data_IF_177870706429
#
_entry.id   IF_177870706429
#
_cell.length_a   1.000
_cell.length_b   1.000
_cell.length_c   1.000
_cell.angle_alpha   90.00
_cell.angle_beta   90.00
_cell.angle_gamma   90.00
#
_symmetry.space_group_name_H-M   'P 1'
#
loop_
_entity.id
_entity.type
_entity.pdbx_description
1 polymer ?
#
# COMPACT_ATOMS: atom_id res chain seq x y z
N UNK A 1 -8.97 -9.16 -18.50
CA UNK A 1 -9.55 -10.33 -17.64
C UNK A 1 -9.43 -11.35 -18.09
N UNK A 2 -8.67 -12.45 -17.37
CA UNK A 2 -8.76 -13.50 -17.90
C UNK A 2 -10.02 -13.99 -17.07
N UNK A 3 -10.86 -15.16 -18.51
CA UNK A 3 -12.00 -15.37 -17.57
C UNK A 3 -11.50 -16.70 -16.41
N UNK A 4 -11.54 -16.73 -15.46
CA UNK A 4 -11.86 -17.68 -14.09
C UNK A 4 -12.91 -18.98 -14.69
N UNK A 5 -12.25 -19.37 -15.27
CA UNK A 5 -13.03 -21.00 -15.34
C UNK A 5 -14.15 -21.64 -13.53
N UNK A 6 -15.47 -21.39 -13.64
CA UNK A 6 -15.81 -21.31 -12.40
C UNK A 6 -15.41 -22.86 -11.72
N UNK A 7 -15.18 -22.80 -10.50
CA UNK A 7 -14.95 -23.89 -9.50
C UNK A 7 -16.20 -24.84 -9.59
N UNK A 8 -17.16 -24.60 -9.27
CA UNK A 8 -18.59 -25.09 -9.27
C UNK A 8 -19.54 -24.32 -10.11
N UNK A 9 -20.81 -25.22 -10.86
CA UNK A 9 -21.32 -24.35 -11.29
C UNK A 9 -22.51 -25.47 -11.56
N UNK A 10 -24.04 -25.22 -11.43
CA UNK A 10 -25.05 -26.04 -11.61
C UNK A 10 -26.07 -25.41 -12.67
N UNK A 11 -26.18 -25.67 -13.80
CA UNK A 11 -27.80 -25.39 -14.58
C UNK A 11 -28.93 -26.20 -13.78
N UNK A 12 -30.23 -24.86 -13.53
CA UNK A 12 -31.37 -25.44 -12.95
C UNK A 12 -32.27 -24.77 -13.89
N UNK A 13 -33.34 -23.83 -13.18
CA UNK A 13 -34.61 -22.69 -13.01
C UNK A 13 -33.40 -21.45 -13.09
N UNK A 14 -32.11 -21.67 -12.21
CA UNK A 14 -31.27 -20.11 -12.99
C UNK A 14 -29.82 -21.02 -13.30
N UNK A 15 -29.18 -20.46 -13.74
CA UNK A 15 -27.20 -20.80 -13.63
C UNK A 15 -27.02 -19.99 -12.69
N UNK A 16 -26.07 -20.79 -11.74
CA UNK A 16 -25.32 -20.62 -10.96
C UNK A 16 -23.97 -21.21 -10.65
N UNK A 17 -23.14 -20.27 -10.53
CA UNK A 17 -21.29 -20.44 -10.79
C UNK A 17 -20.83 -19.92 -9.52
N UNK A 18 -19.70 -20.34 -8.89
CA UNK A 18 -18.83 -20.43 -7.77
C UNK A 18 -17.34 -20.29 -8.35
N UNK A 19 -17.03 -18.98 -8.33
CA UNK A 19 -15.43 -19.03 -8.94
C UNK A 19 -14.76 -18.69 -7.43
N UNK A 20 -13.07 -19.41 -8.13
CA UNK A 20 -12.59 -18.78 -6.11
C UNK A 20 -11.19 -18.26 -7.38
N UNK A 21 -10.93 -17.32 -6.83
CA UNK A 21 -9.71 -16.54 -7.35
C UNK A 21 -8.22 -16.51 -6.36
N UNK A 22 -7.47 -17.21 -6.61
CA UNK A 22 -6.14 -17.83 -5.67
C UNK A 22 -5.57 -16.34 -5.15
N UNK A 23 -5.19 -15.57 -5.90
CA UNK A 23 -4.16 -14.68 -6.14
C UNK A 23 -4.58 -13.60 -5.05
N UNK A 24 -6.46 -13.22 -4.80
CA UNK A 24 -7.18 -12.48 -4.01
C UNK A 24 -7.07 -13.50 -2.76
N UNK A 25 -6.91 -14.68 -2.39
CA UNK A 25 -7.20 -14.99 -1.20
C UNK A 25 -6.32 -15.49 -0.34
N UNK A 26 -6.49 -14.63 0.98
CA UNK A 26 -5.24 -14.72 2.27
C UNK A 26 -5.54 -15.62 3.37
N UNK A 27 -6.25 -17.06 2.99
CA UNK A 27 -6.60 -18.04 3.59
C UNK A 27 -7.04 -17.60 5.47
N UNK A 28 -7.41 -16.48 5.33
CA UNK A 28 -8.65 -15.85 6.48
C UNK A 28 -9.68 -17.21 7.12
N UNK A 29 -10.01 -17.73 6.30
CA UNK A 29 -11.11 -18.93 6.68
C UNK A 29 -12.49 -18.31 7.05
N UNK A 30 -12.96 -17.51 6.41
CA UNK A 30 -14.32 -16.89 7.35
C UNK A 30 -15.33 -17.60 5.93
N UNK A 31 -14.54 -18.22 4.86
CA UNK A 31 -15.46 -18.58 4.10
C UNK A 31 -16.12 -20.27 4.84
N UNK A 32 -15.00 -20.54 5.46
CA UNK A 32 -15.53 -22.04 5.94
C UNK A 32 -16.18 -22.03 7.09
N UNK A 33 -15.68 -20.75 7.65
CA UNK A 33 -16.44 -20.71 9.42
C UNK A 33 -18.28 -20.62 9.14
N UNK A 34 -18.74 -19.74 7.68
CA UNK A 34 -20.12 -19.41 7.09
C UNK A 34 -20.67 -20.74 6.48
N UNK A 35 -19.89 -21.60 5.67
CA UNK A 35 -20.57 -22.06 5.28
C UNK A 35 -21.29 -23.33 5.72
N UNK A 36 -22.75 -22.91 5.08
CA UNK A 36 -24.08 -24.30 6.03
C UNK A 36 -23.67 -25.54 5.73
N UNK A 37 -23.00 -26.13 4.66
CA UNK A 37 -22.73 -27.35 4.48
C UNK A 37 -21.79 -27.88 4.40
N UNK A 38 -20.51 -27.33 5.18
CA UNK A 38 -19.47 -27.43 5.22
C UNK A 38 -18.56 -27.82 4.08
N UNK A 39 -18.68 -27.26 2.67
CA UNK A 39 -18.37 -27.61 1.32
C UNK A 39 -16.84 -26.98 1.23
N UNK A 40 -16.29 -25.60 2.36
CA UNK A 40 -15.47 -25.10 1.97
C UNK A 40 -14.36 -25.55 3.39
N UNK A 41 -12.97 -25.94 3.09
CA UNK A 41 -11.85 -26.44 3.54
C UNK A 41 -10.60 -25.68 3.46
N UNK A 42 -10.22 -25.88 4.58
CA UNK A 42 -8.86 -24.72 4.50
C UNK A 42 -7.62 -25.86 4.33
N UNK A 43 -6.67 -25.21 3.46
CA UNK A 43 -5.62 -25.97 3.16
C UNK A 43 -4.47 -26.04 4.40
N UNK A 44 -3.05 -26.58 3.90
CA UNK A 44 -1.76 -26.38 4.81
C UNK A 44 -1.30 -24.64 4.89
N UNK A 45 -2.62 -23.36 5.78
CA UNK A 45 -1.87 -22.09 5.38
C UNK A 45 -0.25 -21.34 5.56
N UNK A 46 0.89 -21.92 6.35
CA UNK A 46 1.52 -22.10 6.63
C UNK A 46 2.69 -22.18 5.62
N UNK A 47 3.19 -23.51 5.29
CA UNK A 47 3.57 -23.70 3.86
C UNK A 47 2.86 -22.79 2.83
N UNK A 48 1.89 -22.82 2.48
CA UNK A 48 1.61 -22.29 1.11
C UNK A 48 1.56 -20.79 1.26
N UNK A 49 1.67 -19.65 2.01
CA UNK A 49 2.23 -18.51 2.50
C UNK A 49 3.48 -18.48 2.27
N UNK A 50 4.38 -19.39 3.17
CA UNK A 50 6.08 -19.58 2.70
C UNK A 50 6.26 -19.73 1.34
N UNK A 51 5.43 -20.14 0.56
CA UNK A 51 5.86 -20.84 -1.21
C UNK A 51 6.04 -21.51 -0.90
N UNK A 52 6.06 -22.73 0.24
CA UNK A 52 6.52 -24.39 0.36
C UNK A 52 5.59 -25.69 -0.90
N UNK A 53 4.18 -24.74 -0.50
CA UNK A 53 3.23 -25.26 -1.43
C UNK A 53 2.55 -24.81 -2.39
N UNK A 54 2.80 -25.27 -3.61
CA UNK A 54 2.19 -24.42 -4.79
C UNK A 54 0.50 -24.74 -4.40
N UNK A 55 -0.32 -24.22 -3.35
CA UNK A 55 -2.04 -24.72 -3.68
C UNK A 55 -2.57 -23.97 -2.99
N UNK A 56 -3.87 -23.70 -3.31
CA UNK A 56 -4.86 -23.36 -2.54
C UNK A 56 -5.30 -23.07 -1.36
N UNK A 57 -5.84 -21.76 -0.56
CA UNK A 57 -5.80 -21.70 0.70
C UNK A 57 -7.12 -22.56 0.90
N UNK A 58 -7.67 -22.60 -0.40
CA UNK A 58 -9.39 -23.10 0.12
C UNK A 58 -9.60 -23.73 -1.23
N UNK A 59 -9.94 -25.27 -0.68
CA UNK A 59 -10.57 -25.93 -1.58
C UNK A 59 -12.20 -26.49 -1.17
N UNK A 60 -12.74 -26.71 -2.23
CA UNK A 60 -14.33 -26.41 -2.39
C UNK A 60 -14.61 -28.18 -3.11
N UNK A 61 -15.44 -28.39 -1.97
CA UNK A 61 -16.16 -29.69 -2.39
C UNK A 61 -17.56 -29.39 -2.90
N UNK A 62 -17.10 -30.04 -4.78
CA UNK A 62 -18.21 -29.39 -5.26
C UNK A 62 -19.39 -30.08 -5.23
N UNK A 63 -19.85 -31.61 -4.45
CA UNK A 63 -20.62 -32.33 -4.23
C UNK A 63 -21.47 -31.60 -3.20
N UNK A 64 -21.07 -31.29 -1.83
CA UNK A 64 -21.70 -30.50 -0.87
C UNK A 64 -21.80 -28.99 -0.79
N UNK A 65 -21.52 -28.26 -2.60
CA UNK A 65 -21.22 -27.01 -2.45
C UNK A 65 -23.11 -26.63 -2.55
N UNK A 66 -23.61 -25.75 -1.85
CA UNK A 66 -25.34 -25.71 -2.04
C UNK A 66 -25.04 -24.60 -3.05
N UNK A 67 -24.28 -23.88 -3.62
CA UNK A 67 -24.55 -22.57 -4.46
C UNK A 67 -24.98 -21.40 -3.72
N UNK A 68 -25.62 -21.00 -2.93
CA UNK A 68 -25.77 -20.17 -2.08
C UNK A 68 -25.25 -18.58 -1.96
N UNK A 69 -23.63 -18.87 -2.36
CA UNK A 69 -23.42 -17.56 -2.82
C UNK A 69 -22.87 -16.53 -1.22
N UNK A 70 -23.33 -17.25 -0.11
CA UNK A 70 -22.87 -16.75 1.29
C UNK A 70 -21.24 -16.34 1.28
N UNK A 71 -20.33 -18.01 0.80
CA UNK A 71 -18.68 -17.13 0.74
C UNK A 71 -18.60 -16.18 0.04
N UNK A 72 -18.83 -15.39 -1.01
CA UNK A 72 -18.83 -15.32 -1.81
C UNK A 72 -19.00 -13.54 -1.41
N UNK A 73 -20.57 -13.43 -0.74
CA UNK A 73 -20.85 -12.40 -0.19
C UNK A 73 -19.83 -12.17 0.93
N UNK A 74 -19.58 -12.70 1.98
CA UNK A 74 -18.45 -12.44 3.00
C UNK A 74 -17.19 -12.34 2.93
N UNK A 75 -16.81 -12.03 1.79
CA UNK A 75 -15.26 -12.17 1.37
C UNK A 75 -15.02 -11.07 1.48
N UNK A 76 -14.14 -10.41 2.26
CA UNK A 76 -14.37 -8.78 2.24
C UNK A 76 -12.44 -8.50 1.34
N UNK A 77 -11.94 -9.96 0.71
CA UNK A 77 -10.88 -10.07 -0.05
C UNK A 77 -11.64 -10.34 -1.73
N UNK A 78 -12.49 -10.45 -1.86
CA UNK A 78 -13.20 -10.68 -3.07
C UNK A 78 -12.35 -11.75 -3.81
N UNK A 79 -11.99 -12.80 -2.65
CA UNK A 79 -11.72 -14.22 -3.25
C UNK A 79 -12.50 -15.22 -4.09
N UNK A 80 -13.97 -15.22 -3.20
CA UNK A 80 -14.74 -15.82 -4.29
C UNK A 80 -16.10 -15.18 -4.80
N UNK A 81 -15.99 -15.21 -6.21
CA UNK A 81 -17.00 -14.43 -7.06
C UNK A 81 -18.32 -15.22 -7.06
N UNK A 82 -19.29 -15.45 -7.17
CA UNK A 82 -20.52 -15.77 -7.32
C UNK A 82 -21.20 -15.27 -8.12
N UNK A 83 -21.93 -15.97 -9.57
CA UNK A 83 -23.23 -15.18 -10.79
C UNK A 83 -24.46 -15.94 -10.27
N UNK A 84 -25.18 -15.29 -11.07
CA UNK A 84 -26.66 -16.03 -10.96
C UNK A 84 -26.95 -15.29 -12.34
N UNK A 85 -27.25 -16.64 -13.29
CA UNK A 85 -26.87 -16.03 -14.82
C UNK A 85 -26.05 -15.63 -15.77
N UNK A 86 -24.82 -15.68 -15.16
CA UNK A 86 -23.74 -14.82 -15.30
C UNK A 86 -23.69 -13.56 -15.01
N UNK A 87 -24.44 -13.24 -14.22
CA UNK A 87 -24.59 -11.40 -13.29
C UNK A 87 -23.49 -11.76 -11.77
N UNK A 88 -23.24 -10.59 -11.72
CA UNK A 88 -22.63 -11.24 -10.48
C UNK A 88 -23.08 -11.04 -9.42
N UNK A 89 -23.22 -11.28 -8.52
CA UNK A 89 -24.09 -10.91 -6.51
C UNK A 89 -23.78 -9.62 -6.58
N UNK A 90 -22.51 -8.95 -6.80
CA UNK A 90 -22.34 -7.89 -6.72
C UNK A 90 -23.17 -6.51 -7.17
N UNK A 91 -23.48 -7.38 -8.25
CA UNK A 91 -24.42 -5.94 -9.10
C UNK A 91 -26.01 -6.43 -8.83
N UNK A 92 -26.50 -7.09 -8.22
CA UNK A 92 -27.33 -7.32 -7.14
C UNK A 92 -27.74 -6.88 -6.04
N UNK A 93 -28.79 -5.44 -5.56
CA UNK A 93 -28.75 -4.56 -4.76
C UNK A 93 -29.42 -5.74 -3.77
N UNK A 94 -30.22 -7.12 -3.75
CA UNK A 94 -30.45 -8.08 -3.15
C UNK A 94 -29.68 -8.65 -2.03
N UNK A 95 -28.36 -8.34 -2.53
CA UNK A 95 -27.19 -9.35 -1.55
C UNK A 95 -26.44 -8.16 -0.77
N UNK A 96 -25.73 -8.23 0.09
CA UNK A 96 -25.18 -7.78 0.82
C UNK A 96 -23.60 -6.95 0.13
N UNK A 97 -23.57 -5.74 1.11
CA UNK A 97 -22.44 -5.20 0.15
C UNK A 97 -21.56 -5.16 1.41
N UNK A 98 -20.34 -4.43 1.22
CA UNK A 98 -19.32 -4.12 2.05
C UNK A 98 -19.14 -2.52 2.25
N UNK A 99 -19.17 -1.88 2.98
CA UNK A 99 -19.07 -0.76 2.96
C UNK A 99 -17.25 -0.22 3.64
N UNK A 100 -17.04 -1.10 3.51
CA UNK A 100 -15.51 -0.66 3.64
C UNK A 100 -14.63 -0.47 2.46
N UNK A 101 -13.64 1.30 2.45
CA UNK A 101 -13.36 1.82 1.83
C UNK A 101 -11.92 1.96 1.70
N UNK A 102 -10.98 2.66 0.69
CA UNK A 102 -10.09 3.50 0.79
C UNK A 102 -10.25 4.82 0.22
N UNK A 103 -10.24 5.88 0.46
CA UNK A 103 -10.18 6.88 -0.14
C UNK A 103 -9.02 8.15 -0.03
N UNK A 104 -8.32 8.69 -0.83
CA UNK A 104 -7.56 9.84 -1.19
C UNK A 104 -8.41 11.63 -1.41
N UNK A 105 -8.41 11.79 -0.56
CA UNK A 105 -8.58 13.28 -0.47
C UNK A 105 -7.43 14.06 -1.34
N UNK A 106 -7.68 14.29 -2.73
CA UNK A 106 -6.73 14.99 -3.93
C UNK A 106 -6.72 16.19 -3.21
N UNK A 107 -7.28 17.07 -2.23
CA UNK A 107 -7.27 18.52 -2.60
C UNK A 107 -5.80 18.42 -1.30
N UNK A 108 -6.13 18.07 -0.24
CA UNK A 108 -4.84 17.85 0.57
C UNK A 108 -3.98 17.12 0.28
N UNK A 109 -3.67 15.79 -0.71
CA UNK A 109 -2.87 15.16 -1.02
C UNK A 109 -1.68 16.06 -1.72
N UNK A 110 0.02 15.70 -1.07
CA UNK A 110 0.75 16.31 -1.65
C UNK A 110 1.98 15.80 -2.49
N UNK A 111 1.25 14.30 -2.88
CA UNK A 111 1.92 13.46 -3.59
C UNK A 111 3.28 12.88 -2.86
N UNK A 112 3.74 12.52 -1.72
CA UNK A 112 5.11 12.56 -1.21
C UNK A 112 5.26 11.18 -1.29
N UNK A 113 4.30 9.91 -1.86
CA UNK A 113 4.49 8.42 -2.56
C UNK A 113 4.67 7.76 -0.97
N UNK A 114 4.37 8.39 0.25
CA UNK A 114 4.87 7.49 1.82
C UNK A 114 3.69 6.25 1.34
N UNK A 115 2.62 6.23 1.41
CA UNK A 115 1.19 5.56 1.27
C UNK A 115 1.56 4.11 0.09
N UNK A 116 2.02 4.83 -0.64
CA UNK A 116 2.81 3.67 -2.01
C UNK A 116 3.65 2.80 -1.52
N UNK A 117 4.69 3.05 -1.06
CA UNK A 117 5.97 2.60 0.28
C UNK A 117 5.45 1.88 0.71
N UNK A 118 4.19 2.24 1.67
CA UNK A 118 3.76 1.51 2.70
C UNK A 118 2.96 0.17 2.45
N UNK A 119 2.69 0.30 1.57
CA UNK A 119 1.36 -0.29 1.02
C UNK A 119 1.15 -2.19 0.28
N UNK A 120 1.00 -2.97 1.51
CA UNK A 120 1.82 -4.31 1.83
C UNK A 120 0.77 -5.08 0.56
N UNK A 121 0.16 -4.79 0.18
CA UNK A 121 -0.45 -5.19 -1.39
C UNK A 121 -0.33 -4.44 -2.71
N UNK A 122 0.76 -3.54 -2.25
CA UNK A 122 1.06 -2.73 -3.79
C UNK A 122 -0.06 -1.98 -4.37
N UNK A 123 -1.12 -1.95 -3.69
CA UNK A 123 -2.75 -1.83 -4.32
C UNK A 123 -2.61 -0.15 -4.61
N UNK A 124 -1.37 0.82 -4.27
CA UNK A 124 -1.49 1.91 -4.01
C UNK A 124 -0.59 2.58 -5.35
N UNK A 125 -0.74 3.48 -6.40
CA UNK A 125 0.15 4.41 -6.94
C UNK A 125 -0.25 5.53 -7.06
N UNK A 126 1.24 6.65 -7.05
CA UNK A 126 1.34 8.01 -7.02
C UNK A 126 2.30 8.29 -8.41
N UNK A 127 1.62 9.32 -9.42
CA UNK A 127 2.57 9.80 -10.13
C UNK A 127 2.35 11.35 -9.60
N UNK A 128 3.64 12.06 -9.52
CA UNK A 128 3.88 13.30 -9.88
C UNK A 128 4.67 13.85 -11.09
N UNK A 129 4.53 15.06 -11.11
CA UNK A 129 4.97 16.21 -11.64
C UNK A 129 5.74 17.20 -10.41
N UNK A 130 7.02 17.06 -10.69
CA UNK A 130 8.01 18.30 -9.57
C UNK A 130 8.42 19.41 -10.20
N UNK A 131 8.10 20.67 -9.73
CA UNK A 131 8.30 21.73 -10.42
C UNK A 131 10.06 21.48 -11.02
N UNK A 132 9.92 22.65 -12.06
CA UNK A 132 11.63 23.24 -12.66
C UNK A 132 12.26 23.80 -12.07
N UNK A 133 13.44 22.90 -11.60
CA UNK A 133 14.62 23.56 -10.66
C UNK A 133 14.51 24.87 -11.26
N UNK A 134 14.83 25.39 -12.10
CA UNK A 134 14.80 26.25 -12.63
C UNK A 134 14.39 27.75 -11.77
N UNK A 135 13.17 27.13 -11.91
CA UNK A 135 12.00 28.30 -10.73
C UNK A 135 11.97 28.40 -9.78
N UNK A 136 12.35 27.39 -8.84
CA UNK A 136 12.79 27.31 -7.11
C UNK A 136 14.15 28.14 -7.13
N UNK A 137 15.22 27.85 -7.88
CA UNK A 137 16.55 28.59 -7.54
C UNK A 137 16.85 29.56 -8.17
N UNK A 138 16.87 30.75 -8.10
CA UNK A 138 17.20 32.04 -8.38
C UNK A 138 18.47 32.54 -7.84
N UNK A 139 19.75 33.50 -8.86
CA UNK A 139 20.70 34.02 -8.41
C UNK A 139 21.19 34.25 -9.66
N UNK A 140 22.52 35.35 -9.65
CA UNK A 140 22.95 36.13 -10.24
C UNK A 140 24.83 35.39 -10.33
N UNK A 141 25.14 34.79 -11.58
CA UNK A 141 26.75 34.89 -11.75
C UNK A 141 27.44 35.19 -13.03
N UNK A 142 28.20 35.93 -12.76
CA UNK A 142 29.23 36.35 -13.34
C UNK A 142 30.54 36.46 -13.55
N UNK A 143 31.48 35.85 -14.75
CA UNK A 143 32.92 35.54 -14.31
C UNK A 143 33.62 36.47 -15.25
N UNK A 144 34.04 37.92 -14.13
CA UNK A 144 35.44 38.14 -15.23
C UNK A 144 36.63 37.44 -15.87
N UNK A 145 36.56 37.62 -17.55
CA UNK A 145 37.35 36.66 -17.98
C UNK A 145 38.82 37.65 -17.87
N UNK A 146 38.71 38.95 -17.76
CA UNK A 146 40.23 39.61 -17.44
C UNK A 146 41.36 38.92 -16.63
N UNK A 147 40.18 38.70 -15.52
CA UNK A 147 41.26 38.41 -14.47
C UNK A 147 41.11 36.94 -14.15
N UNK A 148 40.10 35.89 -14.72
CA UNK A 148 40.37 34.70 -14.83
C UNK A 148 41.49 34.23 -15.49
N UNK A 149 41.95 33.13 -14.47
CA UNK A 149 43.41 32.15 -14.82
C UNK A 149 43.11 30.67 -15.68
N UNK A 150 41.49 30.39 -15.42
CA UNK A 150 41.37 29.22 -16.35
C UNK A 150 41.96 28.05 -15.99
N UNK A 151 42.15 27.92 -14.19
CA UNK A 151 42.84 27.05 -13.55
C UNK A 151 42.06 25.79 -13.28
N UNK A 152 40.67 25.86 -13.31
CA UNK A 152 39.50 24.71 -13.58
C UNK A 152 38.46 24.54 -12.36
N UNK A 153 39.74 24.97 -10.90
CA UNK A 153 39.33 24.47 -9.79
C UNK A 153 37.05 24.66 -9.22
N UNK A 154 36.70 25.81 -10.05
CA UNK A 154 35.85 26.31 -10.12
C UNK A 154 34.47 25.26 -11.02
N UNK A 155 35.16 24.53 -11.98
CA UNK A 155 34.72 23.36 -12.50
C UNK A 155 34.47 22.25 -12.01
N UNK A 156 35.78 21.95 -11.45
CA UNK A 156 36.10 20.69 -10.23
C UNK A 156 34.97 20.92 -9.28
N UNK A 157 34.88 22.20 -8.40
CA UNK A 157 34.08 22.45 -7.45
C UNK A 157 32.75 22.48 -7.32
N UNK A 158 32.24 22.70 -8.64
CA UNK A 158 30.65 22.41 -8.95
C UNK A 158 29.81 21.28 -8.57
N UNK A 159 29.13 21.81 -7.22
CA UNK A 159 28.63 20.16 -7.31
C UNK A 159 26.83 20.01 -8.17
N UNK A 160 26.75 20.64 -9.38
CA UNK A 160 25.83 20.95 -9.92
C UNK A 160 26.60 20.70 -11.68
N UNK A 161 27.81 20.50 -11.83
CA UNK A 161 28.33 20.33 -12.92
C UNK A 161 27.77 21.75 -14.04
N UNK A 162 27.96 22.73 -13.41
CA UNK A 162 26.99 24.05 -14.20
C UNK A 162 28.13 24.46 -14.82
N UNK A 163 29.27 24.37 -14.51
CA UNK A 163 30.37 24.86 -14.85
C UNK A 163 31.45 24.13 -15.75
N UNK A 164 32.19 24.75 -16.86
CA UNK A 164 32.65 24.04 -18.27
C UNK A 164 34.00 24.81 -18.46
N UNK A 165 35.25 24.36 -18.53
CA UNK A 165 36.07 25.42 -18.84
C UNK A 165 36.88 24.40 -20.17
N UNK A 166 37.06 25.39 -21.52
CA UNK A 166 37.42 24.59 -22.59
C UNK A 166 39.17 24.87 -22.89
N UNK A 167 39.36 24.59 -23.25
CA UNK A 167 41.19 24.52 -23.37
C UNK A 167 41.87 24.18 -24.39
N UNK A 168 41.16 23.90 -25.37
CA UNK A 168 41.22 23.20 -26.78
C UNK A 168 42.38 24.30 -27.57
N UNK A 169 41.82 25.75 -27.01
CA UNK A 169 42.91 26.65 -27.89
C UNK A 169 43.40 27.00 -26.12
N UNK A 170 44.75 26.99 -26.20
CA UNK A 170 45.88 27.76 -25.49
C UNK A 170 46.12 29.24 -25.02
N UNK A 171 45.79 29.98 -26.68
CA UNK A 171 45.91 31.41 -26.75
C UNK A 171 44.38 31.99 -26.49
N UNK A 172 42.95 31.18 -26.47
CA UNK A 172 41.45 31.91 -26.02
C UNK A 172 41.22 30.46 -24.82
N UNK A 173 41.27 30.31 -24.38
CA UNK A 173 40.82 29.82 -22.98
C UNK A 173 38.82 30.46 -23.19
N UNK A 174 38.07 29.29 -22.97
CA UNK A 174 36.62 29.89 -22.69
C UNK A 174 35.95 28.89 -21.54
N UNK A 175 35.53 29.71 -20.85
CA UNK A 175 34.59 29.31 -19.55
C UNK A 175 33.27 29.09 -19.93
N UNK A 176 32.17 28.54 -19.82
CA UNK A 176 30.71 28.49 -19.78
C UNK A 176 29.95 28.29 -18.57
N UNK A 177 29.40 28.80 -18.36
CA UNK A 177 28.55 28.67 -16.82
C UNK A 177 26.77 27.84 -17.55
N UNK A 178 26.59 26.68 -17.11
CA UNK A 178 24.96 26.23 -17.46
C UNK A 178 23.96 27.16 -16.46
N UNK A 179 23.49 27.71 -16.58
CA UNK A 179 22.62 28.45 -15.89
C UNK A 179 21.27 27.83 -15.25
N UNK A 180 20.80 26.54 -16.01
CA UNK A 180 19.72 25.89 -15.94
C UNK A 180 20.34 24.72 -14.93
N UNK A 181 21.46 24.51 -14.60
CA UNK A 181 22.33 23.34 -13.55
C UNK A 181 22.74 24.58 -12.35
N UNK A 182 23.12 25.53 -12.57
CA UNK A 182 23.67 26.76 -11.51
C UNK A 182 22.36 26.38 -10.45
N UNK A 183 22.81 25.94 -8.99
CA UNK A 183 22.19 25.91 -8.01
C UNK A 183 22.43 27.18 -7.02
N UNK A 184 23.11 28.29 -7.53
CA UNK A 184 23.84 29.33 -7.05
C UNK A 184 24.49 29.30 -5.52
N UNK A 185 24.72 28.08 -5.36
CA UNK A 185 25.81 27.31 -4.18
C UNK A 185 26.95 27.99 -3.69
N UNK A 186 27.57 29.55 -4.33
CA UNK A 186 28.52 30.27 -4.10
C UNK A 186 30.13 29.18 -3.76
N UNK A 187 30.02 27.61 -4.20
CA UNK A 187 31.33 27.49 -4.24
C UNK A 187 32.29 27.82 -4.79
N UNK A 188 31.75 28.17 -5.96
CA UNK A 188 33.12 28.51 -7.17
C UNK A 188 33.67 30.33 -6.55
N UNK A 189 32.56 30.66 -6.32
CA UNK A 189 32.94 32.00 -5.86
C UNK A 189 34.05 31.83 -4.72
N UNK A 190 34.09 31.32 -3.52
CA UNK A 190 34.35 31.01 -2.45
C UNK A 190 36.20 29.94 -2.70
N UNK A 191 35.97 29.25 -3.51
CA UNK A 191 37.45 28.54 -3.83
C UNK A 191 38.15 29.00 -5.53
N UNK A 192 37.48 30.14 -6.00
CA UNK A 192 38.41 31.20 -6.64
C UNK A 192 39.41 31.97 -6.48
N UNK A 193 40.66 31.23 -6.78
CA UNK A 193 41.92 31.97 -6.06
C UNK A 193 42.33 33.34 -6.59
N UNK A 194 41.55 33.70 -7.74
CA UNK A 194 42.11 35.15 -8.18
C UNK A 194 41.07 36.26 -8.05
N UNK A 195 39.73 35.11 -7.40
CA UNK A 195 38.25 36.08 -7.23
C UNK A 195 37.41 36.80 -8.14
N UNK A 196 37.83 36.21 -9.60
CA UNK A 196 37.04 36.52 -10.70
C UNK A 196 35.42 36.16 -11.01
N UNK A 197 34.86 35.28 -10.29
CA UNK A 197 33.93 35.13 -9.93
C UNK A 197 33.23 35.81 -8.87
N UNK A 198 32.24 36.87 -9.24
CA UNK A 198 30.36 37.20 -8.66
C UNK A 198 29.60 36.43 -8.77
N UNK A 199 29.18 35.75 -7.90
CA UNK A 199 28.12 35.80 -7.47
C UNK A 199 26.97 36.06 -6.57
N UNK A 200 25.60 35.59 -6.66
CA UNK A 200 24.89 35.72 -4.99
C UNK A 200 23.53 34.82 -5.55
N UNK A 201 23.06 34.32 -4.39
CA UNK A 201 21.96 33.11 -4.78
C UNK A 201 20.66 34.29 -3.82
N UNK A 202 19.85 34.19 -4.64
CA UNK A 202 18.47 34.99 -4.18
C UNK A 202 17.31 34.03 -3.54
N UNK A 203 17.60 33.44 -3.63
CA UNK A 203 16.90 31.67 -2.90
C UNK A 203 17.20 31.55 -1.73
N UNK A 204 18.52 31.21 -1.41
CA UNK A 204 19.12 31.21 -0.04
C UNK A 204 19.58 32.69 0.72
N UNK A 205 19.13 33.75 0.74
CA UNK A 205 19.74 34.91 1.62
C UNK A 205 19.62 34.32 3.41
N UNK A 206 20.46 34.31 4.11
CA UNK A 206 20.21 34.38 5.31
C UNK A 206 19.98 36.12 5.98
N UNK A 207 19.05 35.58 6.67
CA UNK A 207 18.55 36.87 7.43
C UNK A 207 17.71 38.12 6.74
N UNK A 208 17.85 38.62 5.77
CA UNK A 208 17.58 40.07 5.30
C UNK A 208 16.70 40.29 4.12
N UNK A 209 16.23 39.10 3.51
CA UNK A 209 15.16 39.32 2.42
C UNK A 209 14.19 38.18 2.46
N UNK A 210 12.62 38.63 2.17
CA UNK A 210 11.74 38.23 2.36
C UNK A 210 11.82 37.09 0.94
N UNK A 211 11.86 35.83 1.64
CA UNK A 211 11.92 34.86 0.69
C UNK A 211 10.44 34.91 -0.22
N UNK A 212 10.35 35.42 -1.53
CA UNK A 212 9.40 35.51 -1.94
C UNK A 212 9.08 33.90 -2.50
N UNK A 213 7.47 33.39 -1.87
CA UNK A 213 7.28 31.66 -2.19
C UNK A 213 7.50 32.12 -3.52
N UNK A 214 8.42 30.98 -4.19
CA UNK A 214 8.20 31.11 -5.41
C UNK A 214 7.03 29.74 -5.83
N UNK A 215 5.56 30.14 -6.21
CA UNK A 215 5.18 29.61 -6.88
C UNK A 215 5.52 28.16 -7.35
N UNK A 216 5.44 26.88 -6.72
CA UNK A 216 6.50 25.74 -6.96
C UNK A 216 4.92 24.76 -6.68
N UNK A 217 4.10 24.79 -7.53
CA UNK A 217 3.06 23.78 -8.16
C UNK A 217 3.43 22.48 -8.14
N UNK A 218 3.53 21.17 -7.21
CA UNK A 218 3.40 20.02 -7.33
C UNK A 218 2.37 19.44 -7.90
N UNK A 219 2.05 19.10 -8.81
CA UNK A 219 0.78 17.77 -9.35
C UNK A 219 0.78 16.67 -9.42
N UNK A 220 0.03 16.01 -9.54
CA UNK A 220 0.39 14.90 -9.48
C UNK A 220 -0.85 13.69 -9.51
N UNK A 221 -0.97 12.26 -9.23
CA UNK A 221 -2.47 11.76 -9.72
C UNK A 221 -2.15 10.62 -7.78
N UNK A 222 -2.82 9.94 -7.48
CA UNK A 222 -2.75 9.00 -6.49
C UNK A 222 -4.26 8.59 -7.04
N UNK A 223 -3.98 6.90 -7.09
CA UNK A 223 -4.59 6.25 -7.23
C UNK A 223 -4.89 4.73 -6.44
N UNK A 224 -5.78 4.54 -5.74
CA UNK A 224 -6.11 2.97 -5.08
C UNK A 224 -6.91 2.18 -6.40
N UNK A 225 -6.08 1.22 -6.21
CA UNK A 225 -6.67 -0.17 -6.80
C UNK A 225 -7.69 -0.64 -5.75
N UNK A 226 -8.84 -0.48 -5.61
CA UNK A 226 -10.21 -1.25 -4.89
C UNK A 226 -9.72 -2.99 -5.26
N UNK A 227 -9.96 -3.14 -6.08
CA UNK A 227 -9.23 -5.03 -6.20
C UNK A 227 -8.25 -5.63 -5.45
N UNK A 228 -6.52 -4.61 -5.37
CA UNK A 228 -6.22 -5.39 -4.82
C UNK A 228 -6.09 -4.49 -3.16
N UNK A 229 -6.52 -3.26 -2.96
CA UNK A 229 -6.30 -2.80 -1.60
C UNK A 229 -7.46 -3.79 -0.79
N UNK A 230 -6.57 -4.38 0.67
CA UNK A 230 -7.36 -4.92 1.88
C UNK A 230 -7.75 -4.12 3.00
N UNK A 231 -8.02 -2.64 2.67
CA UNK A 231 -8.00 -1.82 3.85
C UNK A 231 -7.71 -1.81 4.68
N UNK A 232 -6.14 -1.75 5.05
CA UNK A 232 -5.18 -2.26 6.61
C UNK A 232 -5.46 -1.21 7.07
N UNK A 233 -5.13 0.19 6.53
CA UNK A 233 -5.12 1.18 7.10
C UNK A 233 -3.60 2.04 7.28
N UNK A 234 -2.39 1.06 6.37
CA UNK A 234 -1.49 1.66 6.53
C UNK A 234 -0.93 3.08 5.82
N UNK A 235 -2.04 3.34 4.86
CA UNK A 235 -1.55 4.23 3.70
C UNK A 235 -2.22 5.54 4.85
N UNK A 236 -3.40 5.26 5.52
CA UNK A 236 -4.23 6.53 6.56
C UNK A 236 -2.92 6.38 7.54
N UNK A 237 -2.29 6.05 8.52
CA UNK A 237 -1.30 6.14 9.69
C UNK A 237 0.26 6.65 8.98
N UNK A 238 0.27 6.73 7.51
CA UNK A 238 1.60 6.70 7.53
C UNK A 238 1.66 8.56 6.80
N UNK A 239 0.27 8.58 6.14
CA UNK A 239 -0.07 9.95 5.36
C UNK A 239 0.52 11.13 6.45
N UNK A 240 1.41 11.77 5.89
CA UNK A 240 1.47 13.15 6.89
C UNK A 240 0.59 14.50 6.87
N UNK A 241 0.05 14.71 5.94
CA UNK A 241 -1.03 15.52 5.93
C UNK A 241 -2.89 14.95 5.73
N UNK A 242 -2.82 13.29 6.48
CA UNK A 242 -4.09 13.30 6.92
C UNK A 242 -5.26 12.76 5.51
N UNK A 243 -4.64 12.87 4.52
CA UNK A 243 -5.07 13.21 3.03
C UNK A 243 -5.92 11.48 2.85
N UNK A 244 -5.97 10.57 3.59
CA UNK A 244 -6.07 8.98 3.03
C UNK A 244 -7.19 8.98 4.41
N UNK A 245 -8.57 8.37 4.18
CA UNK A 245 -9.21 7.81 4.83
C UNK A 245 -9.20 6.29 4.47
N UNK A 246 -9.43 5.73 5.57
CA UNK A 246 -9.87 3.69 5.10
C UNK A 246 -10.98 3.42 6.50
N UNK A 247 -12.12 2.85 5.80
CA UNK A 247 -12.77 2.18 6.70
C UNK A 247 -12.50 0.44 6.64
N UNK A 248 -12.49 -0.08 7.73
CA UNK A 248 -11.93 -1.48 7.62
C UNK A 248 -13.38 -2.45 7.85
N UNK A 249 -13.01 -3.75 7.01
CA UNK A 249 -14.33 -4.57 7.12
C UNK A 249 -14.90 -5.15 8.01
N UNK A 250 -14.33 -5.21 9.55
CA UNK A 250 -14.44 -5.67 10.50
C UNK A 250 -14.31 -4.49 11.98
N UNK A 251 -14.95 -4.24 13.02
CA UNK A 251 -14.22 -3.71 14.46
C UNK A 251 -14.42 -4.83 15.18
N UNK A 252 -12.98 -4.75 16.37
CA UNK A 252 -12.90 -5.63 17.59
C UNK A 252 -11.70 -5.44 17.48
N UNK A 253 -11.16 -5.98 18.52
CA UNK A 253 -10.29 -6.57 19.08
C UNK A 253 -9.47 -8.06 18.46
N UNK A 254 -8.08 -7.83 18.87
CA UNK A 254 -7.37 -9.30 19.19
C UNK A 254 -6.81 -9.72 19.98
N UNK A 255 -6.69 -11.04 20.66
CA UNK A 255 -6.50 -11.38 22.15
C UNK A 255 -5.45 -12.66 21.69
N UNK A 256 -4.33 -12.40 22.83
CA UNK A 256 -4.02 -13.45 23.28
C UNK A 256 -3.87 -14.30 24.53
N UNK A 257 -4.24 -15.56 24.85
CA UNK A 257 -4.86 -16.03 25.55
C UNK A 257 -3.39 -16.17 26.72
N UNK A 258 -4.07 -16.06 27.96
CA UNK A 258 -2.86 -15.97 28.99
C UNK A 258 -2.10 -17.16 29.42
N UNK A 259 -2.51 -18.25 29.34
CA UNK A 259 -1.77 -19.67 29.03
C UNK A 259 -1.09 -20.24 27.66
N UNK A 260 -0.86 -19.00 26.93
CA UNK A 260 -0.52 -19.34 25.83
C UNK A 260 1.09 -19.00 25.42
N UNK A 261 1.46 -20.47 25.76
CA UNK A 261 3.36 -20.36 25.28
C UNK A 261 3.41 -20.32 23.60
N UNK A 262 4.03 -19.06 23.23
CA UNK A 262 4.40 -18.63 21.84
C UNK A 262 5.54 -19.55 21.92
N UNK A 263 5.56 -20.02 20.37
CA UNK A 263 6.95 -20.41 19.88
C UNK A 263 7.67 -19.44 19.56
N UNK A 264 7.42 -18.52 19.12
CA UNK A 264 8.35 -17.04 19.22
C UNK A 264 9.31 -16.81 18.17
N UNK A 265 10.57 -17.16 17.59
CA UNK A 265 11.79 -16.70 16.99
C UNK A 265 11.63 -18.40 15.89
N UNK A 266 11.09 -19.14 16.54
CA UNK A 266 10.76 -20.91 16.14
C UNK A 266 9.84 -20.69 15.59
N UNK A 267 8.56 -20.05 15.12
CA UNK A 267 7.22 -20.12 14.46
C UNK A 267 7.00 -19.11 13.34
N UNK A 268 7.07 -17.84 13.71
CA UNK A 268 6.50 -16.85 12.65
C UNK A 268 5.09 -17.28 11.90
N UNK A 269 4.60 -18.09 12.06
CA UNK A 269 3.33 -18.59 11.83
C UNK A 269 2.23 -17.71 11.23
N UNK A 270 1.77 -16.70 12.55
CA UNK A 270 0.73 -15.67 12.39
C UNK A 270 1.11 -14.55 11.84
N UNK A 271 2.68 -13.87 11.73
CA UNK A 271 3.27 -13.03 11.33
C UNK A 271 3.38 -13.26 9.55
N UNK A 272 4.09 -14.64 8.77
CA UNK A 272 4.05 -14.99 7.50
C UNK A 272 2.48 -15.33 7.03
N UNK A 273 1.84 -15.45 7.48
CA UNK A 273 0.44 -15.16 7.13
C UNK A 273 -0.26 -14.01 6.96
N UNK A 274 0.10 -13.23 7.96
CA UNK A 274 -0.88 -12.01 8.05
C UNK A 274 -0.74 -10.60 6.69
N UNK A 275 -1.75 -10.36 5.90
CA UNK A 275 -2.05 -9.75 4.56
C UNK A 275 -1.60 -8.56 4.91
N UNK A 276 -1.97 -8.23 6.10
CA UNK A 276 -1.69 -6.33 6.74
C UNK A 276 0.03 -6.33 6.66
N UNK A 277 0.50 -7.39 7.08
CA UNK A 277 2.04 -7.16 7.87
C UNK A 277 1.58 -6.24 9.27
N UNK A 278 0.60 -6.96 10.43
CA UNK A 278 0.45 -6.50 11.21
C UNK A 278 1.18 -7.10 12.37
N UNK A 279 1.44 -7.83 12.21
CA UNK A 279 2.10 -9.14 13.36
C UNK A 279 3.56 -9.25 13.27
N UNK A 280 4.05 -8.92 14.42
CA UNK A 280 5.65 -8.90 14.22
C UNK A 280 5.98 -10.42 15.54
N UNK A 281 7.19 -10.78 15.30
CA UNK A 281 7.74 -11.33 16.39
C UNK A 281 8.88 -10.51 17.31
N UNK A 282 8.54 -10.34 18.51
CA UNK A 282 9.88 -9.43 19.49
C UNK A 282 9.87 -10.55 20.51
N UNK A 283 11.50 -10.38 21.00
CA UNK A 283 11.54 -10.83 22.11
C UNK A 283 10.77 -12.31 22.52
N UNK A 284 11.16 -13.03 21.14
CA UNK A 284 10.22 -14.22 21.14
C UNK A 284 8.38 -14.41 21.35
N UNK A 285 7.78 -12.94 21.57
CA UNK A 285 6.39 -13.05 21.62
C UNK A 285 6.05 -12.50 20.08
N UNK A 286 4.81 -12.79 20.04
CA UNK A 286 3.62 -12.73 18.90
C UNK A 286 3.16 -11.03 18.62
N UNK A 287 3.38 -9.90 18.73
CA UNK A 287 3.34 -8.15 19.02
C UNK A 287 2.07 -8.26 17.87
N UNK A 288 0.53 -7.37 18.20
CA UNK A 288 0.05 -7.06 16.97
C UNK A 288 -0.08 -5.56 17.12
N UNK A 289 0.27 -5.09 15.59
CA UNK A 289 0.00 -3.60 15.66
C UNK A 289 -1.83 -3.30 15.04
N UNK A 290 -2.77 -3.35 16.28
CA UNK A 290 -3.79 -3.11 15.70
C UNK A 290 -4.14 -2.16 14.82
N UNK A 291 -3.70 -0.92 14.60
CA UNK A 291 -3.53 -0.12 13.91
C UNK A 291 -4.06 -0.75 12.43
N UNK A 292 -3.24 -1.32 12.15
CA UNK A 292 -3.04 -2.33 10.60
C UNK A 292 -4.04 -3.71 10.84
N UNK A 293 -4.62 -4.27 11.89
CA UNK A 293 -5.36 -5.33 11.47
C UNK A 293 -7.01 -5.29 11.73
N UNK A 294 -6.90 -5.87 9.94
CA UNK A 294 -8.62 -5.92 9.84
C UNK A 294 -9.38 -7.12 10.53
N UNK A 295 -8.36 -7.53 11.75
CA UNK A 295 -9.20 -8.65 12.03
C UNK A 295 -9.71 -10.05 11.30
N UNK A 296 -9.00 -10.38 9.79
CA UNK A 296 -9.46 -11.57 8.77
C UNK A 296 -9.85 -12.36 9.80
N UNK A 297 -8.75 -12.89 10.86
CA UNK A 297 -8.48 -14.21 11.16
C UNK A 297 -7.48 -15.32 11.03
N UNK A 298 -6.98 -15.11 9.76
CA UNK A 298 -5.59 -16.16 9.37
C UNK A 298 -4.44 -16.29 10.34
N UNK A 299 -3.79 -15.92 11.02
CA UNK A 299 -3.03 -15.36 12.26
C UNK A 299 -3.88 -16.93 13.19
N UNK A 300 -4.98 -16.46 13.78
CA UNK A 300 -5.94 -17.46 14.99
C UNK A 300 -5.90 -18.86 14.35
N UNK A 301 -6.32 -18.94 12.59
CA UNK A 301 -6.05 -20.63 12.09
C UNK A 301 -5.12 -21.28 11.39
N UNK A 302 -4.06 -19.90 11.45
CA UNK A 302 -2.18 -20.88 11.26
C UNK A 302 -1.76 -20.86 12.50
N UNK A 303 -2.01 -20.24 14.04
CA UNK A 303 -1.40 -20.89 14.78
C UNK A 303 -0.86 -22.28 15.58
N UNK A 304 -0.26 -22.71 15.76
CA UNK A 304 -0.51 -24.30 16.14
C UNK A 304 -0.77 -24.55 17.09
N UNK A 305 -0.58 -23.09 17.96
CA UNK A 305 -1.18 -23.44 19.91
C UNK A 305 -2.53 -23.21 19.85
N UNK A 306 -3.01 -22.70 18.94
CA UNK A 306 -4.50 -21.86 19.35
C UNK A 306 -4.80 -20.68 20.09
N UNK A 307 -3.32 -20.11 20.27
CA UNK A 307 -3.13 -18.93 21.39
C UNK A 307 -4.44 -17.54 20.76
N UNK A 308 -4.44 -17.75 19.40
CA UNK A 308 -4.75 -16.14 19.01
C UNK A 308 -6.28 -16.51 19.39
N UNK A 309 -6.77 -15.60 19.31
CA UNK A 309 -8.63 -15.11 19.40
C UNK A 309 -8.87 -13.53 18.52
N UNK A 310 -9.44 -14.12 17.77
CA UNK A 310 -10.02 -12.50 17.12
C UNK A 310 -11.64 -12.65 17.21
N UNK A 311 -12.03 -11.51 18.27
CA UNK A 311 -13.22 -11.25 18.29
C UNK A 311 -13.74 -9.86 17.80
N UNK A 312 -14.38 -9.97 16.96
CA UNK A 312 -15.44 -9.48 15.90
C UNK A 312 -16.69 -8.37 16.60
N UNK A 313 -16.39 -7.18 17.08
CA UNK A 313 -17.86 -6.77 17.30
C UNK A 313 -18.99 -6.29 16.44
N UNK A 314 -18.06 -5.62 15.43
CA UNK A 314 -19.28 -5.37 13.81
C UNK A 314 -18.69 -5.75 12.89
N UNK A 315 -19.04 -5.88 11.91
CA UNK A 315 -19.31 -6.34 10.24
C UNK A 315 -19.34 -4.92 8.91
N UNK A 316 -19.32 -4.38 8.70
CA UNK A 316 -18.91 -3.30 8.03
C UNK A 316 -19.81 -3.89 6.84
N UNK A 317 -20.87 -4.51 6.47
CA UNK A 317 -21.61 -5.40 5.71
C UNK A 317 -23.43 -4.69 5.78
N UNK A 318 -23.51 -4.15 4.64
CA UNK A 318 -24.72 -3.48 4.69
C UNK A 318 -25.77 -4.62 3.85
N UNK A 319 -27.40 -4.38 4.67
CA UNK A 319 -28.36 -5.02 3.34
C UNK A 319 -28.10 -6.72 3.60
N UNK A 320 -28.05 -7.39 4.81
CA UNK A 320 -28.23 -8.76 4.82
C UNK A 320 -29.74 -9.29 5.31
N UNK A 321 -30.76 -9.04 4.08
CA UNK A 321 -31.92 -9.22 4.03
C UNK A 321 -32.40 -10.50 4.53
N UNK A 322 -31.74 -11.59 4.27
CA UNK A 322 -31.86 -12.84 4.19
C UNK A 322 -31.75 -13.23 6.26
N UNK A 323 -32.72 -13.58 6.85
CA UNK A 323 -32.60 -14.10 7.99
C UNK A 323 -31.63 -15.58 8.40
N UNK A 324 -31.83 -16.07 7.74
CA UNK A 324 -30.76 -17.68 7.09
C UNK A 324 -28.96 -17.09 7.05
N UNK A 325 -29.23 -16.15 6.19
CA UNK A 325 -27.69 -15.27 6.20
C UNK A 325 -27.72 -14.65 7.37
N UNK A 326 -28.17 -13.75 7.77
CA UNK A 326 -27.90 -13.32 9.09
C UNK A 326 -27.58 -13.89 10.25
N UNK A 327 -27.91 -14.91 10.82
CA UNK A 327 -27.69 -16.22 11.45
C UNK A 327 -25.92 -16.81 11.34
N UNK A 328 -25.81 -17.08 10.40
CA UNK A 328 -24.66 -17.40 9.74
C UNK A 328 -23.66 -16.19 10.12
N UNK A 329 -23.91 -15.10 8.82
CA UNK A 329 -23.11 -13.97 9.38
C UNK A 329 -22.50 -13.86 10.96
N UNK A 330 -23.58 -14.05 12.13
CA UNK A 330 -23.44 -13.51 13.07
C UNK A 330 -22.41 -14.58 13.96
N UNK A 331 -22.43 -15.64 13.46
CA UNK A 331 -21.08 -16.69 13.79
C UNK A 331 -19.59 -15.95 13.53
N UNK A 332 -19.72 -14.95 12.63
CA UNK A 332 -18.62 -13.94 12.30
C UNK A 332 -18.06 -13.34 13.74
N UNK A 333 -19.27 -12.78 14.26
CA UNK A 333 -19.23 -11.60 15.45
C UNK A 333 -19.12 -12.48 16.41
N UNK A 334 -19.99 -14.08 16.90
CA UNK A 334 -19.98 -14.78 18.00
C UNK A 334 -18.20 -15.32 18.22
N UNK A 335 -17.21 -14.63 19.04
CA UNK A 335 -15.84 -15.27 19.33
C UNK A 335 -15.41 -16.35 18.16
N UNK A 336 -14.81 -16.38 17.49
CA UNK A 336 -13.76 -17.32 16.59
C UNK A 336 -13.32 -18.33 18.12
N UNK A 337 -13.01 -18.68 19.11
CA UNK A 337 -12.71 -19.69 20.12
C UNK A 337 -13.00 -21.18 19.65
N UNK A 338 -12.22 -21.36 18.56
CA UNK A 338 -12.51 -23.08 17.96
C UNK A 338 -11.03 -23.51 17.19
#
# INVERSE_FOLDING_TARGET
MAEVNPTVEREGTQKRSLSYKKDKCTGCGICTDICPTEALKLGPLVPIARGLLDMDYVKVDKEKCALCGLCAASCPFEAMEFKIDDVSIKENEAYPKWEHKATIDEDTCVYCKACETACPTEAITVSRKLPERTKLVSGEIDINKDTCIYCGICEEMCPADAIKIKKENLEEPEITIDEDKCVYCLICKRSCPVKAIKAACRSCSYGAYEINPVDAEITGNAFIDEETCINCGWCQEICPVDAVTVTKPFEGEIIFKEDFECKGDTCHACADICPCNAISIVDSKSIVDERFCILCGACAKACPKKGIVIKREKINLENVRSKSWQKQMNKLVEAISK
#
